data_IF_466464289222
#
_entry.id   IF_466464289222
#
_cell.length_a   1.000
_cell.length_b   1.000
_cell.length_c   1.000
_cell.angle_alpha   90.00
_cell.angle_beta   90.00
_cell.angle_gamma   90.00
#
_symmetry.space_group_name_H-M   'P 1'
#
loop_
_entity.id
_entity.type
_entity.pdbx_description
1 polymer ?
#
# COMPACT_ATOMS: atom_id res chain seq x y z
N UNK A 1 -59.59 -1.01 74.40
CA UNK A 1 -58.44 0.19 74.57
C UNK A 1 -57.96 -0.26 73.27
N UNK A 2 -57.19 -1.63 72.73
CA UNK A 2 -56.41 -2.14 71.52
C UNK A 2 -57.11 -1.45 70.35
N UNK A 3 -57.86 -1.79 70.04
CA UNK A 3 -58.53 -1.54 68.85
C UNK A 3 -59.19 -0.25 68.59
N UNK A 4 -59.04 0.47 69.84
CA UNK A 4 -59.38 2.20 69.19
C UNK A 4 -58.15 2.76 68.96
N UNK A 5 -57.10 2.04 69.59
CA UNK A 5 -55.13 2.41 69.18
C UNK A 5 -54.58 2.39 68.08
N UNK A 6 -55.59 0.90 67.04
CA UNK A 6 -55.30 0.57 66.04
C UNK A 6 -55.95 1.91 64.93
N UNK A 7 -57.50 2.30 65.04
CA UNK A 7 -58.41 2.75 64.52
C UNK A 7 -57.97 4.29 64.20
N UNK A 8 -57.18 4.80 65.33
CA UNK A 8 -56.92 6.50 65.13
C UNK A 8 -54.95 6.28 64.48
N UNK A 9 -54.65 5.06 64.27
CA UNK A 9 -52.87 4.53 63.75
C UNK A 9 -53.01 4.68 62.58
N UNK A 10 -54.18 3.79 61.69
CA UNK A 10 -54.41 3.80 60.43
C UNK A 10 -54.84 4.83 60.05
N UNK A 11 -55.59 5.92 60.83
CA UNK A 11 -56.48 7.07 60.28
C UNK A 11 -55.24 8.33 59.98
N UNK A 12 -53.98 7.86 60.84
CA UNK A 12 -52.89 8.83 61.00
C UNK A 12 -51.88 8.66 59.49
N UNK A 13 -51.77 7.36 59.49
CA UNK A 13 -51.37 6.82 57.76
C UNK A 13 -52.21 7.02 56.70
N UNK A 14 -53.26 7.15 56.66
CA UNK A 14 -54.08 7.19 55.69
C UNK A 14 -54.23 8.77 55.37
N UNK A 15 -53.86 9.49 56.73
CA UNK A 15 -53.93 11.11 56.46
C UNK A 15 -52.59 11.24 56.02
N UNK A 16 -51.09 10.76 56.05
CA UNK A 16 -49.89 10.92 55.66
C UNK A 16 -49.98 10.45 54.15
N UNK A 17 -50.53 9.50 53.57
CA UNK A 17 -50.34 8.81 52.21
C UNK A 17 -51.19 10.36 51.17
N UNK A 18 -52.34 10.79 51.81
CA UNK A 18 -53.04 10.82 51.23
C UNK A 18 -52.46 13.32 51.20
N UNK A 19 -51.53 13.37 52.23
CA UNK A 19 -50.99 14.43 52.05
C UNK A 19 -49.68 14.03 51.31
N UNK A 20 -48.80 13.27 50.73
CA UNK A 20 -47.68 12.41 50.19
C UNK A 20 -48.12 12.56 48.50
N UNK A 21 -49.74 12.30 48.65
CA UNK A 21 -50.17 11.95 47.10
C UNK A 21 -49.91 13.39 46.94
N UNK A 22 -50.87 14.42 47.44
CA UNK A 22 -50.85 15.66 47.47
C UNK A 22 -49.46 16.80 46.82
N UNK A 23 -48.29 15.95 47.54
CA UNK A 23 -47.17 16.63 47.36
C UNK A 23 -46.77 16.28 46.12
N UNK A 24 -47.19 15.01 45.89
CA UNK A 24 -46.49 14.39 44.46
C UNK A 24 -46.84 14.91 43.37
N UNK A 25 -48.49 15.10 43.56
CA UNK A 25 -49.15 16.13 42.36
C UNK A 25 -48.82 16.82 41.98
N UNK A 26 -48.19 17.94 43.07
CA UNK A 26 -47.76 19.39 42.88
C UNK A 26 -46.23 19.30 42.26
N UNK A 27 -45.87 18.40 43.35
CA UNK A 27 -44.15 18.46 42.22
C UNK A 27 -43.50 17.55 41.09
N UNK A 28 -44.93 17.37 40.29
CA UNK A 28 -45.37 16.62 39.17
C UNK A 28 -45.97 17.82 38.64
N UNK A 29 -46.79 18.59 38.95
CA UNK A 29 -47.27 19.60 38.28
C UNK A 29 -46.07 21.16 37.83
N UNK A 30 -45.37 21.14 38.96
CA UNK A 30 -44.16 21.95 38.45
C UNK A 30 -43.01 21.51 37.66
N UNK A 31 -42.38 20.09 37.96
CA UNK A 31 -41.90 19.80 36.98
C UNK A 31 -42.38 19.51 35.45
N UNK A 32 -43.79 19.28 35.20
CA UNK A 32 -44.23 19.61 34.29
C UNK A 32 -43.95 20.90 33.53
N UNK A 33 -44.03 21.61 33.98
CA UNK A 33 -44.05 23.11 33.88
C UNK A 33 -42.59 23.73 33.59
N UNK A 34 -41.59 23.50 34.11
CA UNK A 34 -40.20 23.25 34.15
C UNK A 34 -39.75 22.73 32.65
N UNK A 35 -40.35 21.54 32.58
CA UNK A 35 -40.33 20.91 31.06
C UNK A 35 -40.68 21.28 30.33
N UNK A 36 -41.95 22.49 30.17
CA UNK A 36 -42.66 23.08 29.30
C UNK A 36 -41.34 24.44 28.77
N UNK A 37 -41.40 25.59 30.16
CA UNK A 37 -40.57 26.16 29.73
C UNK A 37 -38.88 26.23 28.94
N UNK A 38 -38.54 24.82 29.93
CA UNK A 38 -37.41 24.57 29.23
C UNK A 38 -37.42 23.88 27.46
N UNK A 39 -38.52 23.35 27.00
CA UNK A 39 -38.96 22.89 26.07
C UNK A 39 -38.92 24.31 25.03
N UNK A 40 -39.46 25.37 25.19
CA UNK A 40 -39.82 26.27 24.96
C UNK A 40 -38.87 27.29 24.44
N UNK A 41 -37.74 27.23 25.34
CA UNK A 41 -36.25 28.14 25.51
C UNK A 41 -35.50 27.43 24.45
N UNK A 42 -35.42 25.92 25.01
CA UNK A 42 -34.77 24.97 23.47
C UNK A 42 -35.34 25.16 21.72
N UNK A 43 -36.27 25.57 22.13
CA UNK A 43 -37.14 25.27 20.84
C UNK A 43 -36.89 26.92 20.11
N UNK A 44 -37.22 28.04 20.85
CA UNK A 44 -36.72 29.59 20.35
C UNK A 44 -35.04 29.55 20.19
N UNK A 45 -34.24 29.01 21.28
CA UNK A 45 -32.88 29.26 20.78
C UNK A 45 -32.05 28.25 19.55
N UNK A 46 -32.67 27.34 19.51
CA UNK A 46 -32.55 26.06 18.47
C UNK A 46 -33.31 25.50 17.77
N UNK A 47 -34.36 25.96 17.56
CA UNK A 47 -35.64 24.81 16.70
C UNK A 47 -36.01 23.75 17.15
N UNK A 48 -36.37 23.14 16.09
CA UNK A 48 -36.36 21.63 16.37
C UNK A 48 -36.04 20.47 15.80
N UNK A 49 -34.86 19.74 16.78
CA UNK A 49 -33.96 18.96 16.13
C UNK A 49 -34.83 18.09 15.20
N UNK A 50 -34.53 17.90 13.57
CA UNK A 50 -34.96 16.30 12.79
C UNK A 50 -33.77 16.08 12.71
N UNK A 51 -33.71 14.57 12.90
CA UNK A 51 -32.93 14.01 11.97
C UNK A 51 -32.91 14.39 10.40
N UNK A 52 -31.23 14.52 11.42
CA UNK A 52 -30.92 14.59 9.49
C UNK A 52 -31.01 13.49 8.43
N UNK A 53 -31.26 13.45 7.57
CA UNK A 53 -31.50 12.43 6.23
C UNK A 53 -29.42 12.03 6.86
N UNK A 54 -29.40 10.71 6.87
CA UNK A 54 -27.71 10.59 6.43
C UNK A 54 -27.15 11.00 5.50
N UNK A 55 -26.52 11.63 5.77
CA UNK A 55 -25.67 12.37 4.68
C UNK A 55 -25.39 11.40 3.60
N UNK A 56 -25.71 11.03 2.15
CA UNK A 56 -26.16 9.91 1.57
C UNK A 56 -24.10 10.36 0.83
N UNK A 57 -23.18 11.06 1.60
CA UNK A 57 -21.82 10.63 1.16
C UNK A 57 -21.79 9.33 0.54
N UNK A 58 -22.02 8.99 -0.49
CA UNK A 58 -21.26 8.11 -1.09
C UNK A 58 -19.58 8.04 -1.07
N UNK A 59 -19.02 7.86 0.38
CA UNK A 59 -17.88 7.53 1.10
C UNK A 59 -17.41 6.98 -0.74
N UNK A 60 -16.76 7.42 -1.35
CA UNK A 60 -15.93 7.15 -2.41
C UNK A 60 -14.97 6.41 -1.97
N UNK A 61 -14.94 5.36 -1.25
CA UNK A 61 -13.45 4.44 -0.29
C UNK A 61 -13.16 3.88 -1.32
N UNK A 62 -11.57 4.41 -2.22
CA UNK A 62 -10.81 4.30 -3.12
C UNK A 62 -10.18 2.69 -2.46
N UNK A 63 -10.22 1.81 -2.81
CA UNK A 63 -9.87 0.78 -2.21
C UNK A 63 -8.41 0.59 -2.69
N UNK A 64 -7.38 1.08 -1.61
CA UNK A 64 -5.81 1.06 -1.43
C UNK A 64 -5.49 -0.23 -1.54
N UNK A 65 -6.08 -0.81 -0.96
CA UNK A 65 -5.50 -2.69 -1.23
C UNK A 65 -5.09 -3.01 -2.40
N UNK A 66 -5.48 -2.77 -3.43
CA UNK A 66 -5.26 -2.76 -5.27
C UNK A 66 -3.99 -1.59 -5.59
N UNK A 67 -3.71 -0.97 -4.91
CA UNK A 67 -2.99 0.50 -4.93
C UNK A 67 -1.32 -0.20 -4.70
N UNK A 68 -0.46 -0.08 -5.46
CA UNK A 68 0.81 -0.57 -4.90
C UNK A 68 1.52 0.53 -3.72
N UNK A 69 2.27 -0.42 -2.94
CA UNK A 69 2.97 1.00 -1.77
C UNK A 69 4.53 1.41 -2.21
N UNK A 70 4.73 2.73 -2.39
CA UNK A 70 5.71 3.17 -2.17
C UNK A 70 6.69 2.99 -1.24
N UNK A 71 7.74 2.37 -0.26
CA UNK A 71 8.37 2.48 0.44
C UNK A 71 10.12 2.99 0.46
N UNK A 72 10.01 3.32 1.28
CA UNK A 72 11.53 3.98 1.72
C UNK A 72 12.36 3.00 2.07
N UNK A 73 13.11 2.77 1.70
CA UNK A 73 14.78 1.76 2.52
C UNK A 73 15.69 2.65 3.07
N UNK A 74 15.58 3.10 4.38
CA UNK A 74 16.51 3.70 4.62
C UNK A 74 17.78 2.37 5.23
N UNK A 75 19.51 2.73 4.97
CA UNK A 75 20.11 2.04 5.25
C UNK A 75 21.13 2.64 5.79
N UNK A 76 20.84 2.00 7.45
CA UNK A 76 22.04 2.39 8.00
C UNK A 76 23.34 2.13 8.09
N UNK A 77 23.27 1.01 8.17
CA UNK A 77 24.90 0.27 8.18
C UNK A 77 25.09 -1.26 7.56
N UNK A 78 26.27 -1.85 7.37
CA UNK A 78 26.75 -3.03 7.19
C UNK A 78 28.12 -3.06 8.39
N UNK A 79 27.64 -4.20 9.25
CA UNK A 79 28.80 -4.40 10.83
C UNK A 79 29.23 -5.93 10.38
N UNK A 80 30.37 -5.78 10.96
CA UNK A 80 30.94 -6.86 10.19
C UNK A 80 31.88 -7.10 9.58
N UNK A 81 32.06 -5.99 8.55
CA UNK A 81 32.56 -6.25 7.19
C UNK A 81 33.97 -6.42 7.69
N UNK A 82 34.84 -6.16 8.02
CA UNK A 82 36.19 -5.94 8.34
C UNK A 82 37.52 -6.18 7.10
N UNK A 83 38.14 -6.45 6.90
CA UNK A 83 39.28 -7.28 5.67
C UNK A 83 38.48 -8.60 4.64
N UNK A 84 36.85 -8.87 5.45
CA UNK A 84 36.19 -9.78 4.46
C UNK A 84 36.45 -8.90 3.01
N UNK A 85 36.19 -7.32 2.73
CA UNK A 85 36.00 -6.65 1.60
C UNK A 85 37.54 -5.69 1.13
N UNK A 86 37.72 -6.13 0.14
CA UNK A 86 38.68 -5.17 -0.12
C UNK A 86 38.64 -3.53 -0.34
N UNK A 87 39.92 -2.47 -0.39
CA UNK A 87 39.57 -1.52 -0.36
C UNK A 87 38.91 -1.05 -1.94
N UNK A 88 37.93 -0.10 -1.57
CA UNK A 88 37.37 0.32 -2.33
C UNK A 88 36.23 0.96 -2.30
N UNK A 89 34.94 1.47 -3.29
CA UNK A 89 33.83 1.71 -3.06
C UNK A 89 32.47 0.55 -3.20
N UNK A 90 31.26 1.47 -2.30
CA UNK A 90 30.84 0.04 -1.86
C UNK A 90 29.38 0.59 -2.15
N UNK A 91 28.12 0.12 -3.01
CA UNK A 91 26.94 0.53 -3.02
C UNK A 91 26.02 -0.61 -2.87
N UNK A 92 24.71 -0.33 -2.19
CA UNK A 92 23.71 -0.65 -1.91
C UNK A 92 23.02 -0.91 -3.09
N UNK A 93 21.99 -1.80 -3.57
CA UNK A 93 21.11 -1.50 -4.04
C UNK A 93 19.91 -2.63 -3.80
N UNK A 94 18.29 -2.11 -4.03
CA UNK A 94 17.89 -2.43 -3.47
C UNK A 94 16.50 -2.86 -4.46
N UNK A 95 16.17 -4.16 -4.58
CA UNK A 95 15.41 -4.85 -5.92
C UNK A 95 14.17 -5.67 -5.34
N UNK A 96 13.07 -5.68 -5.87
CA UNK A 96 11.73 -6.30 -5.63
C UNK A 96 11.51 -7.61 -6.48
N UNK A 97 11.70 -9.11 -5.18
CA UNK A 97 11.89 -10.50 -6.60
C UNK A 97 10.16 -11.15 -6.23
N UNK A 98 9.87 -11.95 -7.26
CA UNK A 98 8.63 -12.52 -6.90
C UNK A 98 9.07 -13.42 -5.63
N UNK A 99 10.40 -14.44 -5.80
CA UNK A 99 10.65 -15.42 -4.64
C UNK A 99 12.27 -15.07 -4.67
N UNK A 100 12.73 -15.64 -3.99
CA UNK A 100 13.34 -15.79 -3.22
C UNK A 100 14.60 -16.65 -4.76
N UNK A 101 14.51 -17.58 -5.14
CA UNK A 101 14.93 -18.21 -6.10
C UNK A 101 14.45 -17.46 -7.86
N UNK A 102 13.67 -16.46 -7.62
CA UNK A 102 12.93 -16.16 -8.95
C UNK A 102 13.63 -14.99 -9.83
N UNK A 103 12.51 -14.34 -10.43
CA UNK A 103 13.00 -13.44 -10.93
C UNK A 103 12.65 -11.89 -10.67
N UNK A 104 13.80 -11.26 -10.56
CA UNK A 104 13.23 -9.38 -10.46
C UNK A 104 11.75 -9.30 -11.08
N UNK A 105 11.24 -8.46 -10.04
CA UNK A 105 10.08 -7.72 -10.41
C UNK A 105 10.17 -6.17 -10.79
N UNK A 106 9.01 -6.04 -11.84
CA UNK A 106 10.06 -4.35 -12.85
C UNK A 106 8.83 -3.98 -13.04
N UNK A 107 8.09 -2.32 -12.66
CA UNK A 107 7.37 -1.57 -13.39
C UNK A 107 7.16 -0.78 -14.61
N UNK A 108 6.37 -1.50 -15.48
CA UNK A 108 6.63 -1.25 -16.75
C UNK A 108 7.02 -0.09 -17.51
N UNK A 109 5.92 1.12 -16.58
CA UNK A 109 6.22 2.44 -16.43
C UNK A 109 7.79 2.91 -15.23
N UNK A 110 7.72 2.84 -14.57
CA UNK A 110 9.07 3.37 -13.61
C UNK A 110 10.34 2.03 -13.52
N UNK A 111 10.34 1.46 -14.27
CA UNK A 111 10.92 0.28 -14.64
C UNK A 111 11.89 -0.63 -13.41
N UNK A 112 12.50 -1.53 -13.34
CA UNK A 112 13.06 -2.24 -12.04
C UNK A 112 13.34 -1.55 -11.01
N UNK A 113 13.81 -0.62 -10.28
CA UNK A 113 14.17 0.26 -9.78
C UNK A 113 14.03 1.69 -9.55
N UNK A 114 14.04 2.07 -8.21
CA UNK A 114 13.98 3.49 -8.15
C UNK A 114 12.56 3.81 -7.84
N UNK A 115 11.80 4.92 -7.74
CA UNK A 115 10.56 5.78 -7.41
C UNK A 115 11.14 7.16 -8.67
N UNK A 116 11.32 7.14 -9.05
CA UNK A 116 11.66 7.97 -10.22
C UNK A 116 13.26 8.69 -10.05
N UNK A 117 13.45 9.75 -10.72
CA UNK A 117 14.93 10.65 -11.05
C UNK A 117 15.59 10.68 -9.67
N UNK A 118 14.46 11.31 -8.93
CA UNK A 118 14.86 12.19 -7.55
C UNK A 118 15.06 11.15 -6.17
N UNK A 119 14.46 9.76 -6.36
CA UNK A 119 14.29 8.38 -5.67
C UNK A 119 14.59 7.06 -6.08
N UNK A 120 16.10 7.31 -5.94
CA UNK A 120 16.98 5.92 -6.74
C UNK A 120 16.76 4.93 -5.73
N UNK A 121 16.99 3.94 -6.66
CA UNK A 121 16.98 2.24 -5.86
C UNK A 121 18.16 1.77 -5.46
N UNK A 122 18.99 2.53 -5.29
CA UNK A 122 20.39 2.39 -5.16
C UNK A 122 21.18 3.27 -3.94
N UNK A 123 21.96 3.13 -3.48
CA UNK A 123 22.69 4.08 -2.67
C UNK A 123 23.74 4.81 -2.99
N UNK A 124 24.26 5.89 -2.76
CA UNK A 124 25.16 6.60 -3.22
C UNK A 124 26.38 5.67 -2.53
N UNK A 125 27.78 6.00 -3.37
CA UNK A 125 28.70 4.82 -2.90
C UNK A 125 29.43 5.10 -2.18
N UNK A 126 29.99 4.19 -0.80
CA UNK A 126 30.87 4.89 0.35
C UNK A 126 32.25 3.88 0.10
N UNK A 127 32.84 4.75 0.51
CA UNK A 127 34.12 4.26 0.81
C UNK A 127 34.65 3.01 1.72
N UNK A 128 35.64 2.06 1.79
CA UNK A 128 35.61 1.05 2.62
C UNK A 128 37.45 1.01 2.14
N UNK A 129 38.03 1.21 3.51
CA UNK A 129 39.62 1.34 3.23
C UNK A 129 40.14 -0.44 3.19
N UNK A 130 39.13 -1.51 3.79
CA UNK A 130 39.57 -2.89 3.43
C UNK A 130 40.43 -3.19 4.36
N UNK A 131 40.70 -2.37 5.55
CA UNK A 131 41.71 -2.87 7.09
C UNK A 131 40.52 -3.82 7.74
N UNK A 132 41.53 -4.67 8.89
CA UNK A 132 41.00 -5.78 9.93
C UNK A 132 39.75 -5.21 11.15
N UNK A 133 40.50 -3.59 11.32
CA UNK A 133 39.79 -2.85 11.84
C UNK A 133 38.53 -1.98 11.41
N UNK A 134 38.28 -1.91 10.55
CA UNK A 134 37.07 -1.69 9.98
C UNK A 134 35.69 -2.20 9.95
N UNK A 135 35.18 -1.85 11.23
CA UNK A 135 33.84 -3.21 11.86
C UNK A 135 32.68 -2.83 10.75
N UNK A 136 32.61 -1.36 10.71
CA UNK A 136 31.57 -0.77 10.10
C UNK A 136 31.55 0.01 8.56
N UNK A 137 30.63 -0.06 7.69
CA UNK A 137 30.14 0.55 6.47
C UNK A 137 29.15 1.68 6.95
N UNK A 138 29.44 2.53 7.02
CA UNK A 138 28.16 3.32 7.27
C UNK A 138 28.00 4.05 5.98
N UNK A 139 26.41 3.87 6.06
CA UNK A 139 25.71 4.12 4.26
C UNK A 139 24.59 5.32 5.05
N UNK A 140 24.04 5.30 5.69
CA UNK A 140 23.22 6.40 6.51
C UNK A 140 22.15 7.57 5.32
N UNK A 141 21.90 6.28 4.16
CA UNK A 141 20.68 6.58 2.92
C UNK A 141 19.96 5.79 2.59
N UNK A 142 18.83 6.39 2.01
CA UNK A 142 17.37 6.34 1.69
C UNK A 142 17.45 5.51 0.55
N UNK A 143 17.00 4.27 0.22
CA UNK A 143 16.70 3.90 -0.91
C UNK A 143 15.20 3.80 -1.16
N UNK A 144 14.50 3.82 -2.24
CA UNK A 144 13.07 3.69 -2.64
C UNK A 144 12.94 2.94 -3.58
N UNK A 145 11.44 2.12 -3.13
CA UNK A 145 10.96 1.03 -4.43
C UNK A 145 9.65 0.76 -4.21
N UNK A 146 8.82 0.20 -5.54
CA UNK A 146 7.53 -0.11 -5.12
C UNK A 146 7.61 -1.08 -4.86
N UNK A 147 6.54 -1.54 -4.09
CA UNK A 147 5.91 -2.98 -3.71
C UNK A 147 4.66 -3.45 -4.13
N UNK A 148 4.43 -4.66 -4.43
CA UNK A 148 3.14 -5.11 -4.77
C UNK A 148 2.04 -4.52 -4.08
N UNK A 149 0.92 -4.20 -4.62
CA UNK A 149 -0.08 -4.16 -3.79
C UNK A 149 -0.56 -4.90 -2.58
N UNK A 150 -1.72 -4.68 -1.42
CA UNK A 150 -1.87 -5.74 -0.32
C UNK A 150 -2.63 -6.62 -1.42
N UNK A 151 -3.63 -6.41 -2.49
CA UNK A 151 -4.16 -7.45 -3.05
C UNK A 151 -3.01 -8.79 -3.87
N UNK A 152 -2.21 -7.56 -4.16
CA UNK A 152 -1.02 -8.46 -5.14
C UNK A 152 -0.31 -9.57 -4.10
N UNK A 153 0.19 -8.89 -3.14
CA UNK A 153 1.16 -9.48 -1.94
C UNK A 153 1.42 -11.13 -1.81
N UNK A 154 2.33 -11.43 -2.24
CA UNK A 154 2.74 -12.76 -2.19
C UNK A 154 3.66 -13.42 -0.70
N UNK A 155 3.42 -14.19 -0.07
CA UNK A 155 4.41 -14.39 1.17
C UNK A 155 5.79 -14.82 0.63
N UNK A 156 5.61 -15.49 -0.60
CA UNK A 156 7.12 -15.23 -1.39
C UNK A 156 7.68 -13.85 -1.65
N UNK A 157 7.55 -12.82 -1.68
CA UNK A 157 7.50 -11.65 -2.35
C UNK A 157 8.90 -11.82 -1.00
N UNK A 158 10.18 -10.94 -1.90
CA UNK A 158 11.10 -10.67 -1.30
C UNK A 158 11.68 -9.19 -1.51
N UNK A 159 12.24 -8.73 -0.41
CA UNK A 159 13.34 -7.56 -0.96
C UNK A 159 14.70 -8.33 -1.13
N UNK A 160 15.43 -7.92 -2.17
CA UNK A 160 16.46 -8.75 -2.37
C UNK A 160 17.57 -7.09 -2.28
N UNK A 161 18.87 -7.54 -1.29
CA UNK A 161 19.74 -6.12 -0.88
C UNK A 161 21.13 -6.82 -1.69
N UNK A 162 21.70 -5.83 -2.58
CA UNK A 162 22.82 -6.28 -3.36
C UNK A 162 23.95 -5.53 -2.99
N UNK A 163 24.87 -6.22 -2.58
CA UNK A 163 26.27 -4.85 -2.68
C UNK A 163 27.15 -5.28 -3.50
N UNK A 164 27.31 -3.89 -3.70
CA UNK A 164 27.62 -3.78 -5.03
C UNK A 164 29.46 -2.99 -4.80
N UNK A 165 30.26 -3.74 -5.53
CA UNK A 165 32.08 -3.03 -5.23
C UNK A 165 31.65 -2.28 -6.83
N UNK A 166 31.89 -1.39 -6.76
CA UNK A 166 31.72 -0.07 -7.56
C UNK A 166 33.98 -0.54 -8.43
N UNK A 167 34.12 -0.14 -9.85
CA UNK A 167 34.97 -0.05 -10.88
C UNK A 167 35.76 1.29 -10.00
N UNK A 168 37.11 0.47 -10.02
CA UNK A 168 38.06 1.39 -9.21
C UNK A 168 39.43 1.49 -10.21
N UNK A 169 40.42 1.49 -9.73
CA UNK A 169 42.09 1.33 -10.53
C UNK A 169 42.41 -0.35 -10.55
N UNK A 170 41.80 -0.81 -9.58
CA UNK A 170 42.04 -2.41 -9.21
C UNK A 170 41.14 -3.37 -9.55
N UNK A 171 39.95 -2.94 -10.32
CA UNK A 171 38.74 -3.34 -11.65
C UNK A 171 38.14 -2.50 -11.90
N UNK A 172 38.02 -3.13 -13.02
CA UNK A 172 37.40 -2.37 -14.35
C UNK A 172 35.88 -2.40 -14.34
N UNK A 173 35.55 -3.66 -13.71
CA UNK A 173 33.69 -3.42 -13.48
C UNK A 173 33.67 -3.92 -12.25
N UNK A 174 32.13 -3.01 -12.54
CA UNK A 174 30.96 -3.29 -11.28
C UNK A 174 30.61 -4.46 -11.03
N UNK A 175 31.07 -5.33 -9.65
CA UNK A 175 30.49 -6.48 -9.28
C UNK A 175 30.04 -6.96 -8.06
N UNK A 176 28.94 -7.50 -8.18
CA UNK A 176 28.12 -8.29 -6.67
C UNK A 176 28.96 -8.79 -5.63
N UNK A 177 29.20 -8.31 -4.55
CA UNK A 177 30.39 -8.95 -3.81
C UNK A 177 29.23 -9.88 -2.35
N UNK A 178 28.34 -8.95 -2.53
CA UNK A 178 27.42 -9.76 -1.46
C UNK A 178 26.19 -9.67 -1.61
N UNK A 179 24.95 -10.50 -0.84
CA UNK A 179 23.61 -10.18 -1.01
C UNK A 179 22.46 -10.44 0.29
N UNK A 180 21.81 -9.93 -0.06
CA UNK A 180 20.61 -10.43 1.47
C UNK A 180 19.16 -10.27 1.05
N UNK A 181 18.57 -11.15 1.93
CA UNK A 181 17.36 -10.77 2.00
C UNK A 181 16.08 -10.97 3.05
N UNK A 182 15.10 -10.56 2.24
CA UNK A 182 13.67 -9.76 3.61
C UNK A 182 13.01 -10.27 2.94
N UNK A 183 12.11 -11.17 3.33
CA UNK A 183 10.55 -11.14 3.17
C UNK A 183 9.89 -9.99 3.29
N UNK A 184 8.96 -9.83 2.21
CA UNK A 184 8.09 -7.88 1.98
C UNK A 184 6.64 -8.77 2.97
N UNK A 185 6.70 -10.00 3.00
CA UNK A 185 5.14 -10.22 3.67
C UNK A 185 5.55 -10.57 5.70
N UNK A 186 5.03 -9.84 6.05
CA UNK A 186 4.47 -10.03 7.60
C UNK A 186 3.55 -11.42 7.80
N UNK A 187 3.72 -12.00 9.08
CA UNK A 187 2.67 -12.98 9.38
C UNK A 187 0.80 -12.53 8.89
N UNK A 188 1.02 -11.52 9.09
CA UNK A 188 -0.64 -11.49 8.76
C UNK A 188 -0.53 -10.84 7.16
N UNK A 189 0.17 -11.17 6.59
CA UNK A 189 -0.14 -10.59 4.69
C UNK A 189 0.01 -9.57 4.90
N UNK A 190 0.50 -8.47 5.71
CA UNK A 190 1.24 -7.16 5.29
C UNK A 190 2.55 -6.42 4.83
N UNK A 191 2.21 -5.07 4.56
CA UNK A 191 3.65 -5.36 3.74
C UNK A 191 4.46 -4.81 5.31
N UNK A 192 6.06 -5.20 5.43
CA UNK A 192 6.71 -4.95 6.38
C UNK A 192 7.07 -3.63 6.70
N UNK A 193 7.30 -3.10 7.62
CA UNK A 193 7.61 -1.92 8.32
C UNK A 193 8.27 -1.82 9.58
N UNK A 194 9.47 -1.02 9.80
CA UNK A 194 10.48 -0.97 11.28
C UNK A 194 11.49 -1.35 10.53
N UNK A 195 12.25 -1.60 12.07
CA UNK A 195 13.80 -2.18 11.85
C UNK A 195 14.51 -3.49 11.58
N UNK A 196 14.79 -3.62 10.38
CA UNK A 196 15.48 -5.08 10.54
C UNK A 196 16.44 -5.31 10.44
N UNK A 197 17.52 -6.34 10.62
CA UNK A 197 18.72 -6.76 10.32
C UNK A 197 18.59 -8.01 9.60
N UNK A 198 19.31 -8.22 8.33
CA UNK A 198 19.53 -9.68 7.59
C UNK A 198 21.16 -9.78 7.72
N UNK A 199 21.63 -11.00 7.17
CA UNK A 199 22.67 -11.23 6.82
C UNK A 199 23.14 -11.25 5.81
N UNK A 200 24.25 -10.48 5.35
CA UNK A 200 24.51 -10.46 3.46
C UNK A 200 25.91 -11.68 3.38
N UNK A 201 25.26 -12.84 2.38
CA UNK A 201 26.08 -13.85 2.06
C UNK A 201 27.10 -13.15 1.04
N UNK A 202 28.29 -13.62 0.84
CA UNK A 202 29.42 -13.93 0.00
C UNK A 202 28.78 -13.80 -1.20
N UNK A 203 29.19 -13.26 -2.78
CA UNK A 203 29.02 -13.57 -3.66
C UNK A 203 27.83 -12.80 -4.29
N UNK A 204 27.65 -13.40 -5.61
CA UNK A 204 26.38 -13.18 -6.44
C UNK A 204 25.22 -13.76 -5.77
N UNK A 205 23.94 -13.01 -5.98
CA UNK A 205 22.55 -13.83 -5.87
C UNK A 205 22.50 -15.00 -6.90
N UNK A 206 22.23 -16.25 -6.87
CA UNK A 206 21.95 -17.09 -7.55
C UNK A 206 20.85 -17.88 -7.09
N UNK A 207 20.17 -18.57 -8.56
CA UNK A 207 18.64 -18.44 -8.31
C UNK A 207 18.15 -19.92 -7.61
N UNK A 208 19.87 -21.16 -7.29
CA UNK A 208 19.85 -22.12 -6.90
C UNK A 208 19.11 -22.07 -5.38
N UNK A 209 19.66 -21.16 -4.70
CA UNK A 209 19.10 -20.70 -3.11
C UNK A 209 17.79 -20.13 -3.47
N UNK A 210 16.76 -20.75 -3.66
CA UNK A 210 15.12 -20.72 -3.40
C UNK A 210 14.80 -20.56 -2.29
N UNK A 211 14.74 -21.00 -1.57
CA UNK A 211 14.40 -21.37 -0.24
C UNK A 211 15.41 -20.78 1.36
N UNK A 212 15.07 -19.48 2.36
CA UNK A 212 15.52 -19.49 3.46
C UNK A 212 15.96 -20.82 4.26
N UNK A 213 15.31 -21.80 4.11
CA UNK A 213 15.93 -23.08 5.25
C UNK A 213 17.38 -23.27 3.70
N UNK A 214 17.21 -23.45 2.87
CA UNK A 214 18.73 -23.61 1.87
C UNK A 214 19.91 -22.30 2.34
N UNK A 215 19.46 -21.03 2.37
CA UNK A 215 20.50 -20.21 2.78
C UNK A 215 20.89 -20.20 4.49
N UNK A 216 19.91 -20.77 5.33
CA UNK A 216 20.66 -21.05 6.65
C UNK A 216 21.39 -22.07 7.14
N UNK A 217 21.27 -23.15 5.93
CA UNK A 217 22.01 -24.42 5.37
C UNK A 217 23.32 -24.01 5.14
N UNK A 218 23.65 -22.99 3.94
CA UNK A 218 24.82 -22.57 3.85
C UNK A 218 25.64 -21.61 4.58
N UNK A 219 24.87 -21.22 5.67
CA UNK A 219 25.33 -20.50 6.84
C UNK A 219 25.95 -21.15 7.80
N UNK A 220 25.32 -22.17 8.14
CA UNK A 220 25.34 -23.38 9.38
C UNK A 220 26.53 -24.01 8.73
N UNK A 221 26.66 -24.76 7.63
CA UNK A 221 27.56 -25.48 7.29
C UNK A 221 28.92 -24.86 7.18
N UNK A 222 28.91 -23.70 6.14
CA UNK A 222 30.57 -22.61 6.20
C UNK A 222 30.12 -21.51 6.37
N UNK A 223 30.88 -20.96 7.91
CA UNK A 223 30.35 -19.19 8.12
C UNK A 223 31.41 -18.34 6.96
N UNK A 224 32.10 -18.68 6.69
CA UNK A 224 33.13 -17.93 5.42
C UNK A 224 31.98 -17.50 4.31
N UNK A 225 30.76 -18.22 3.94
CA UNK A 225 29.59 -17.53 3.43
C UNK A 225 29.11 -16.52 3.86
N UNK A 226 29.14 -16.16 5.18
CA UNK A 226 28.60 -14.76 5.76
C UNK A 226 29.86 -13.76 5.50
N UNK A 227 29.39 -12.61 4.90
CA UNK A 227 29.89 -11.45 4.53
C UNK A 227 29.69 -10.87 6.02
N UNK A 228 28.50 -10.01 6.14
CA UNK A 228 28.37 -8.93 6.94
C UNK A 228 26.92 -9.13 7.52
N UNK A 229 26.27 -8.02 8.38
CA UNK A 229 25.38 -7.85 9.07
C UNK A 229 24.70 -6.50 8.21
N UNK A 230 23.87 -6.41 7.51
CA UNK A 230 22.63 -5.02 6.98
C UNK A 230 22.26 -4.70 7.61
N UNK A 231 22.02 -3.33 8.58
CA UNK A 231 21.00 -2.89 9.22
C UNK A 231 19.95 -1.63 8.45
N UNK A 232 19.06 -2.09 8.25
CA UNK A 232 18.05 -0.35 7.75
C UNK A 232 17.13 -0.71 8.59
N UNK A 233 16.25 -0.15 8.06
CA UNK A 233 14.47 1.03 8.59
C UNK A 233 13.59 0.95 6.90
N UNK A 234 12.39 0.21 7.04
CA UNK A 234 11.41 0.17 6.13
C UNK A 234 10.53 0.97 6.58
N UNK A 235 10.34 2.42 6.00
CA UNK A 235 9.01 2.96 5.86
C UNK A 235 8.17 3.11 4.76
N UNK A 236 6.78 2.92 5.40
CA UNK A 236 5.67 3.47 4.05
C UNK A 236 5.31 4.65 3.46
N UNK A 237 5.88 5.25 2.61
CA UNK A 237 5.33 6.47 1.78
C UNK A 237 4.09 6.52 1.34
N UNK A 238 3.32 7.60 1.53
CA UNK A 238 1.93 8.00 0.79
C UNK A 238 1.68 7.46 -0.13
N UNK A 239 0.37 6.68 -0.54
CA UNK A 239 -0.05 6.23 -1.64
C UNK A 239 -0.31 7.49 -2.53
N UNK A 240 -0.41 7.61 -3.50
CA UNK A 240 -1.00 8.19 -4.46
C UNK A 240 -1.92 7.59 -5.99
N UNK A 241 -3.10 8.34 -6.02
CA UNK A 241 -3.54 7.95 -7.09
C UNK A 241 -4.09 8.82 -7.79
N UNK A 242 -4.67 8.50 -9.21
CA UNK A 242 -5.17 9.14 -10.11
C UNK A 242 -6.80 9.35 -10.28
N UNK A 243 -7.56 10.22 -9.76
CA UNK A 243 -9.11 10.15 -10.24
C UNK A 243 -9.03 10.02 -11.83
N UNK A 244 -10.18 9.40 -12.24
CA UNK A 244 -10.66 9.30 -13.61
C UNK A 244 -10.94 11.04 -14.52
N UNK A 245 -10.96 11.80 -13.28
CA UNK A 245 -10.36 13.75 -13.72
C UNK A 245 -8.91 13.77 -14.06
N UNK A 246 -8.34 13.00 -13.77
CA UNK A 246 -6.98 13.19 -14.08
C UNK A 246 -6.43 13.73 -12.38
N UNK A 247 -6.98 14.08 -11.45
CA UNK A 247 -6.95 14.87 -10.53
C UNK A 247 -5.80 13.50 -9.76
N UNK A 248 -4.66 14.02 -8.93
CA UNK A 248 -3.95 13.30 -7.90
C UNK A 248 -4.28 13.54 -6.80
N UNK A 249 -4.78 12.47 -6.12
CA UNK A 249 -4.86 12.01 -4.65
C UNK A 249 -3.78 11.44 -3.89
N UNK A 250 -3.62 12.32 -2.90
CA UNK A 250 -2.70 10.69 -1.78
C UNK A 250 -3.29 10.88 -0.48
N UNK A 251 -2.99 9.28 -0.04
CA UNK A 251 -3.76 8.69 0.79
C UNK A 251 -4.18 9.22 1.93
N UNK A 252 -4.19 10.74 2.18
CA UNK A 252 -4.06 11.51 3.09
C UNK A 252 -5.05 12.35 2.56
N UNK A 253 -5.01 12.81 1.64
CA UNK A 253 -5.45 14.07 1.32
C UNK A 253 -7.45 13.68 0.84
N UNK A 254 -7.35 12.43 0.64
CA UNK A 254 -8.79 11.97 -0.11
C UNK A 254 -9.82 12.77 1.23
N UNK A 255 -9.43 12.25 2.05
CA UNK A 255 -10.82 12.79 3.15
C UNK A 255 -10.98 14.18 3.18
N UNK A 256 -10.21 15.58 3.55
CA UNK A 256 -10.00 16.51 3.19
C UNK A 256 -10.60 17.60 2.22
N UNK A 257 -10.12 16.74 0.58
CA UNK A 257 -10.56 17.25 -0.90
C UNK A 257 -12.22 17.01 -0.99
N UNK A 258 -12.67 15.89 -0.37
CA UNK A 258 -13.85 15.79 -0.16
C UNK A 258 -15.22 15.74 0.72
N UNK A 259 -14.84 16.55 1.50
CA UNK A 259 -15.05 17.62 2.63
C UNK A 259 -15.03 18.88 1.80
N UNK A 260 -14.12 19.13 1.22
CA UNK A 260 -13.94 20.63 0.53
C UNK A 260 -14.77 20.60 -0.74
N UNK A 261 -15.47 19.27 -1.31
CA UNK A 261 -15.71 19.25 -2.48
C UNK A 261 -17.59 19.27 -2.09
N UNK A 262 -18.00 18.77 -0.82
CA UNK A 262 -19.14 19.08 -0.31
C UNK A 262 -19.39 19.78 0.63
N UNK A 263 -18.60 20.64 1.46
CA UNK A 263 -19.05 21.89 1.98
C UNK A 263 -18.65 22.45 0.66
N UNK A 264 -19.10 23.29 -0.16
CA UNK A 264 -19.60 24.14 -1.11
C UNK A 264 -18.41 25.67 -0.69
N UNK A 265 -17.34 25.59 0.27
CA UNK A 265 -16.28 26.37 0.64
C UNK A 265 -15.37 26.79 -0.31
N UNK A 266 -15.46 27.44 -1.04
CA UNK A 266 -14.72 28.10 -2.42
C UNK A 266 -15.22 27.92 -3.46
N UNK A 267 -16.38 27.69 -3.81
CA UNK A 267 -17.30 27.15 -5.29
C UNK A 267 -17.89 28.49 -5.48
N UNK A 268 -18.27 29.48 -4.32
CA UNK A 268 -18.84 31.35 -4.67
C UNK A 268 -17.41 32.10 -5.16
N UNK A 269 -16.41 31.48 -4.32
CA UNK A 269 -14.74 32.24 -4.71
C UNK A 269 -14.49 32.28 -5.94
N UNK A 270 -14.58 30.62 -6.17
CA UNK A 270 -13.63 30.40 -7.32
C UNK A 270 -14.98 30.68 -8.86
N UNK A 271 -16.26 30.74 -8.46
CA UNK A 271 -16.94 31.58 -9.46
C UNK A 271 -17.02 32.82 -10.02
N UNK A 272 -16.96 33.69 -8.62
CA UNK A 272 -16.57 34.98 -8.43
C UNK A 272 -15.15 35.15 -9.29
N UNK A 273 -14.08 34.59 -8.93
CA UNK A 273 -12.70 34.29 -10.05
C UNK A 273 -12.81 34.61 -11.27
N UNK A 274 -13.67 33.47 -11.69
CA UNK A 274 -14.21 32.40 -13.17
C UNK A 274 -14.72 33.99 -13.93
N UNK A 275 -15.86 34.90 -13.14
CA UNK A 275 -16.23 35.63 -13.66
C UNK A 275 -15.85 36.79 -13.83
N UNK A 276 -14.76 37.00 -13.09
CA UNK A 276 -13.78 38.47 -13.18
C UNK A 276 -13.22 37.93 -14.33
N UNK A 277 -12.31 36.81 -14.33
CA UNK A 277 -11.47 36.59 -15.62
C UNK A 277 -12.48 36.08 -16.87
N UNK A 278 -13.48 36.11 -17.09
CA UNK A 278 -14.50 35.85 -17.99
C UNK A 278 -14.70 37.35 -18.10
N UNK A 279 -14.64 38.33 -17.73
CA UNK A 279 -14.86 39.96 -17.58
C UNK A 279 -14.19 40.86 -18.43
N UNK A 280 -12.73 40.25 -16.93
CA UNK A 280 -11.31 40.88 -17.72
C UNK A 280 -11.24 40.33 -19.73
N UNK A 281 -11.19 39.22 -19.75
CA UNK A 281 -11.21 38.64 -21.51
C UNK A 281 -12.39 39.26 -22.09
N UNK A 282 -13.71 39.56 -21.70
CA UNK A 282 -14.37 40.16 -22.72
C UNK A 282 -14.38 42.03 -22.61
N UNK A 283 -14.09 42.30 -21.83
CA UNK A 283 -13.38 43.66 -21.67
C UNK A 283 -12.21 44.11 -22.66
N UNK A 284 -11.47 42.69 -22.57
CA UNK A 284 -10.11 42.58 -23.74
C UNK A 284 -10.07 42.80 -25.10
N UNK A 285 -11.49 41.82 -25.53
CA UNK A 285 -12.36 42.08 -26.23
C UNK A 285 -12.79 42.90 -27.32
N UNK A 286 -13.40 43.77 -26.12
CA UNK A 286 -14.34 45.00 -26.40
C UNK A 286 -13.57 46.17 -26.68
N UNK A 287 -12.55 46.07 -26.13
CA UNK A 287 -11.03 47.07 -26.25
C UNK A 287 -10.16 47.34 -27.03
N UNK A 288 -10.45 45.98 -28.36
CA UNK A 288 -9.77 45.69 -29.29
C UNK A 288 -8.40 45.83 -29.35
N UNK A 289 -7.83 45.20 -28.26
CA UNK A 289 -6.03 45.22 -28.05
C UNK A 289 -6.16 43.65 -28.13
N UNK A 290 -6.60 43.11 -29.60
CA UNK A 290 -6.04 42.01 -30.28
C UNK A 290 -5.46 42.37 -31.53
N UNK A 291 -4.05 41.92 -31.21
CA UNK A 291 -3.01 42.20 -32.64
C UNK A 291 -2.08 43.20 -33.17
N UNK A 292 -0.93 43.55 -32.34
CA UNK A 292 -0.04 43.83 -33.51
C UNK A 292 1.08 43.17 -33.35
N UNK A 293 0.97 42.45 -34.68
CA UNK A 293 2.38 41.92 -34.91
C UNK A 293 2.09 40.03 -35.79
N UNK A 294 1.82 40.94 -37.03
CA UNK A 294 2.46 39.56 -37.95
C UNK A 294 3.44 40.23 -39.09
N UNK A 295 4.37 39.64 -39.28
CA UNK A 295 4.80 40.66 -40.42
C UNK A 295 6.54 40.75 -39.80
N UNK A 296 7.24 39.61 -40.32
CA UNK A 296 8.53 39.73 -41.39
C UNK A 296 9.74 39.07 -40.78
N UNK A 297 10.00 37.87 -42.04
CA UNK A 297 11.04 37.65 -42.45
C UNK A 297 11.86 36.54 -42.05
N UNK A 298 12.28 35.51 -42.92
CA UNK A 298 13.14 34.82 -43.44
C UNK A 298 13.77 33.48 -42.45
N UNK A 299 13.34 32.20 -42.79
CA UNK A 299 14.56 31.37 -42.98
C UNK A 299 15.69 30.93 -42.15
N UNK A 300 15.82 30.49 -41.32
CA UNK A 300 17.30 30.22 -40.97
C UNK A 300 17.48 28.68 -39.53
N UNK A 301 17.91 27.57 -40.28
CA UNK A 301 17.85 26.36 -39.56
C UNK A 301 19.11 27.31 -38.14
N UNK A 302 18.49 26.93 -37.05
CA UNK A 302 19.38 27.06 -35.92
C UNK A 302 18.94 26.27 -34.52
N UNK A 303 20.16 24.85 -34.94
CA UNK A 303 20.26 24.19 -33.77
C UNK A 303 20.62 25.16 -32.31
N UNK A 304 19.86 24.22 -31.36
CA UNK A 304 20.28 25.00 -29.91
C UNK A 304 21.14 25.00 -29.46
N UNK A 305 22.55 26.44 -28.81
CA UNK A 305 23.51 26.50 -28.51
C UNK A 305 22.96 26.30 -26.50
N UNK A 306 23.80 25.19 -26.13
CA UNK A 306 23.75 25.10 -24.65
C UNK A 306 24.12 26.05 -23.77
N UNK A 307 23.28 27.18 -23.25
CA UNK A 307 23.67 28.27 -22.43
C UNK A 307 24.30 27.46 -21.31
N UNK A 308 25.83 28.24 -20.61
CA UNK A 308 26.52 28.27 -19.71
C UNK A 308 26.06 28.59 -18.69
N UNK A 309 25.58 27.51 -18.12
CA UNK A 309 25.62 27.68 -16.26
C UNK A 309 24.60 26.26 -15.63
N UNK A 310 24.28 25.35 -15.94
CA UNK A 310 23.99 24.34 -15.59
C UNK A 310 24.52 23.50 -14.93
N UNK A 311 24.08 23.09 -13.30
CA UNK A 311 24.68 22.37 -12.67
C UNK A 311 24.65 21.41 -13.15
N UNK A 312 26.07 20.74 -12.97
CA UNK A 312 26.67 19.02 -13.61
C UNK A 312 25.05 18.03 -13.69
N UNK A 313 24.49 17.66 -14.83
CA UNK A 313 24.10 16.31 -15.07
C UNK A 313 24.36 15.51 -14.15
N UNK A 314 23.46 14.96 -13.61
CA UNK A 314 23.80 14.28 -12.75
C UNK A 314 24.47 12.90 -12.70
N UNK A 315 25.92 12.34 -12.18
CA UNK A 315 26.64 10.91 -12.52
C UNK A 315 25.91 9.82 -12.96
N UNK A 316 24.59 9.69 -12.26
CA UNK A 316 23.42 8.45 -12.84
C UNK A 316 22.87 8.75 -14.33
N UNK A 317 22.51 9.91 -15.01
CA UNK A 317 22.40 10.04 -16.00
C UNK A 317 23.46 9.72 -17.48
N UNK A 318 24.09 9.64 -17.24
CA UNK A 318 25.71 9.35 -18.07
C UNK A 318 25.88 8.17 -18.12
N UNK A 319 25.03 6.97 -17.45
CA UNK A 319 25.38 5.42 -17.80
C UNK A 319 24.09 4.72 -17.27
N UNK A 320 22.71 4.98 -17.40
CA UNK A 320 21.64 4.69 -18.21
C UNK A 320 22.01 3.32 -18.77
N UNK A 321 23.16 3.67 -19.79
CA UNK A 321 23.63 2.48 -21.19
C UNK A 321 23.94 1.40 -20.49
N UNK A 322 24.84 1.51 -19.34
CA UNK A 322 25.70 0.13 -19.10
C UNK A 322 24.84 -1.16 -17.93
N UNK A 323 23.92 -0.54 -17.61
CA UNK A 323 22.84 -2.01 -16.98
C UNK A 323 22.51 -2.44 -18.06
N UNK A 324 22.58 -2.55 -19.21
CA UNK A 324 22.26 -3.73 -20.07
C UNK A 324 22.83 -5.24 -20.20
N UNK A 325 21.99 -6.22 -19.34
CA UNK A 325 22.46 -7.02 -19.57
C UNK A 325 22.52 -7.98 -20.70
N UNK A 326 23.91 -7.76 -21.41
CA UNK A 326 23.79 -8.45 -22.93
C UNK A 326 23.47 -9.74 -22.87
N UNK A 327 22.37 -10.27 -22.94
CA UNK A 327 22.17 -11.78 -23.09
C UNK A 327 22.99 -12.23 -24.28
N UNK A 328 23.55 -13.48 -24.34
CA UNK A 328 24.12 -14.00 -25.91
C UNK A 328 22.64 -14.18 -26.92
N UNK A 329 22.85 -14.18 -27.82
CA UNK A 329 21.67 -13.80 -28.79
C UNK A 329 21.46 -15.56 -29.12
N UNK A 330 19.81 -15.87 -28.39
CA UNK A 330 19.94 -17.60 -29.14
C UNK A 330 19.97 -17.48 -30.80
N UNK A 331 20.98 -18.87 -31.08
CA UNK A 331 20.59 -18.79 -32.70
C UNK A 331 19.25 -19.25 -32.77
N UNK A 332 18.71 -18.04 -34.25
CA UNK A 332 17.93 -18.21 -34.92
C UNK A 332 17.25 -19.76 -35.31
N UNK A 333 16.18 -20.30 -34.66
CA UNK A 333 15.60 -21.66 -34.90
C UNK A 333 13.74 -21.47 -34.71
N UNK A 334 13.83 -20.79 -36.38
CA UNK A 334 12.70 -21.26 -36.58
C UNK A 334 12.04 -22.61 -37.12
N UNK A 335 11.69 -23.62 -36.10
CA UNK A 335 11.12 -24.93 -36.70
C UNK A 335 10.94 -25.26 -34.91
N UNK A 336 9.41 -25.84 -35.35
CA UNK A 336 8.69 -26.61 -34.00
C UNK A 336 8.28 -25.20 -33.35
N UNK A 337 6.85 -25.19 -33.89
CA UNK A 337 5.90 -24.23 -32.59
C UNK A 337 4.91 -25.22 -32.74
N UNK A 338 4.04 -26.14 -33.69
CA UNK A 338 3.39 -26.67 -34.25
C UNK A 338 2.97 -27.86 -33.07
N UNK A 339 4.31 -28.64 -32.11
CA UNK A 339 4.03 -29.71 -31.48
C UNK A 339 3.23 -29.50 -30.19
N UNK A 340 3.99 -28.45 -29.52
CA UNK A 340 3.12 -28.50 -28.07
C UNK A 340 1.93 -27.32 -27.96
N UNK A 341 1.39 -26.73 -28.92
CA UNK A 341 -0.19 -26.50 -28.95
C UNK A 341 -0.83 -27.64 -29.31
N UNK A 342 -0.33 -28.76 -29.89
CA UNK A 342 -1.70 -30.22 -30.11
C UNK A 342 -1.26 -31.03 -28.68
N UNK A 343 0.05 -31.00 -28.12
CA UNK A 343 0.28 -31.65 -26.87
C UNK A 343 -0.24 -30.99 -25.67
N UNK A 344 -0.49 -29.51 -25.73
CA UNK A 344 -1.44 -28.79 -24.67
C UNK A 344 -2.90 -29.05 -24.60
N UNK A 345 -3.41 -28.56 -26.32
CA UNK A 345 -4.44 -29.67 -26.65
C UNK A 345 -5.60 -30.68 -26.42
N UNK A 346 -4.33 -31.73 -26.48
CA UNK A 346 -4.82 -33.19 -25.97
C UNK A 346 -4.94 -33.55 -24.71
N UNK A 347 -3.88 -32.86 -23.60
CA UNK A 347 -3.92 -32.75 -22.01
C UNK A 347 -4.86 -32.28 -21.62
N UNK A 348 -5.70 -30.69 -22.44
CA UNK A 348 -6.86 -30.21 -21.77
C UNK A 348 -7.85 -31.01 -21.97
N UNK A 349 -7.83 -31.29 -23.27
CA UNK A 349 -9.28 -32.69 -23.91
C UNK A 349 -9.27 -33.74 -22.67
N UNK A 350 -7.97 -34.43 -22.58
CA UNK A 350 -8.30 -35.43 -21.43
C UNK A 350 -8.53 -35.09 -20.36
N UNK A 351 -8.25 -33.86 -19.59
CA UNK A 351 -8.69 -33.50 -18.11
C UNK A 351 -10.31 -33.69 -18.28
N UNK A 352 -10.59 -32.83 -19.46
CA UNK A 352 -12.26 -32.34 -19.47
C UNK A 352 -13.02 -33.55 -19.49
N UNK A 353 -12.39 -34.55 -20.03
CA UNK A 353 -13.18 -36.38 -20.03
C UNK A 353 -13.40 -36.74 -18.70
N UNK A 354 -11.95 -36.79 -18.13
CA UNK A 354 -11.94 -37.20 -16.63
C UNK A 354 -12.72 -36.52 -15.96
N UNK A 355 -12.94 -35.10 -15.79
CA UNK A 355 -14.22 -34.55 -15.22
C UNK A 355 -15.31 -34.91 -15.32
N UNK A 356 -16.00 -34.97 -16.59
CA UNK A 356 -17.26 -35.48 -16.85
C UNK A 356 -17.26 -36.97 -16.69
N UNK A 357 -16.50 -37.99 -16.59
CA UNK A 357 -16.27 -39.53 -16.16
C UNK A 357 -16.65 -39.04 -14.30
N UNK A 358 -16.12 -38.22 -13.75
CA UNK A 358 -15.88 -38.25 -12.23
C UNK A 358 -17.52 -37.92 -12.37
N UNK A 359 -17.82 -36.74 -12.89
CA UNK A 359 -19.16 -35.81 -12.71
C UNK A 359 -20.14 -37.24 -12.09
N UNK A 360 -19.85 -37.90 -13.92
CA UNK A 360 -21.20 -39.05 -13.92
C UNK A 360 -21.18 -40.05 -12.40
N UNK A 361 -19.90 -40.53 -12.00
CA UNK A 361 -19.99 -41.29 -11.42
C UNK A 361 -20.55 -40.65 -10.21
N UNK A 362 -20.60 -39.82 -9.61
CA UNK A 362 -21.00 -38.80 -8.61
C UNK A 362 -22.61 -38.81 -8.27
N UNK A 363 -23.33 -38.48 -9.90
CA UNK A 363 -24.63 -38.19 -9.76
C UNK A 363 -25.38 -39.65 -10.12
N UNK A 364 -24.68 -41.22 -10.43
CA UNK A 364 -25.22 -42.11 -9.65
C UNK A 364 -24.91 -42.92 -8.24
N UNK A 365 -24.08 -42.08 -8.24
CA UNK A 365 -24.06 -42.66 -6.46
C UNK A 365 -24.86 -42.05 -5.93
N UNK A 366 -25.24 -40.76 -6.30
CA UNK A 366 -26.69 -40.09 -5.21
C UNK A 366 -28.30 -40.68 -5.32
N UNK A 367 -28.25 -41.58 -6.43
CA UNK A 367 -29.70 -42.10 -6.90
C UNK A 367 -30.01 -43.72 -6.37
N UNK A 368 -29.11 -44.22 -5.83
CA UNK A 368 -29.45 -45.11 -5.07
C UNK A 368 -28.49 -45.03 -3.10
N UNK A 369 -30.08 -44.53 -2.39
CA UNK A 369 -29.95 -44.49 -1.12
C UNK A 369 -30.73 -44.37 -0.34
N UNK A 370 -31.96 -45.14 -0.50
CA UNK A 370 -33.07 -44.53 0.22
C UNK A 370 -34.04 -46.11 0.82
N UNK A 371 -33.98 -46.81 1.47
CA UNK A 371 -34.99 -47.79 1.98
C UNK A 371 -35.94 -47.25 2.66
N UNK A 372 -36.97 -47.15 2.20
CA UNK A 372 -38.55 -46.94 2.76
C UNK A 372 -38.61 -48.15 4.15
N UNK A 373 -38.63 -47.46 5.62
CA UNK A 373 -39.07 -48.13 6.64
C UNK A 373 -39.96 -47.34 7.26
N UNK A 374 -41.64 -47.46 7.31
CA UNK A 374 -42.55 -47.21 8.07
C UNK A 374 -43.02 -47.95 9.39
N UNK A 375 -41.79 -47.57 10.39
CA UNK A 375 -42.47 -47.65 11.66
C UNK A 375 -43.37 -46.74 12.45
N UNK A 376 -44.16 -46.54 12.62
CA UNK A 376 -45.19 -45.64 13.55
C UNK A 376 -44.87 -45.95 14.66
N UNK A 377 -44.77 -45.02 15.97
CA UNK A 377 -45.20 -45.26 17.59
C UNK A 377 -46.30 -45.24 17.97
N UNK A 378 -46.77 -46.25 18.40
CA UNK A 378 -47.62 -46.34 19.72
C UNK A 378 -47.51 -47.09 21.20
N UNK A 379 -47.59 -46.24 22.08
CA UNK A 379 -48.40 -45.34 22.53
C UNK A 379 -47.82 -45.47 24.56
N UNK A 380 -47.77 -44.55 25.01
CA UNK A 380 -48.48 -44.71 26.44
C UNK A 380 -49.19 -43.10 26.76
N UNK A 381 -50.22 -42.59 27.17
CA UNK A 381 -50.61 -42.66 28.45
C UNK A 381 -52.00 -41.95 28.16
N UNK A 382 -53.43 -43.16 28.51
CA UNK A 382 -54.32 -42.51 29.14
C UNK A 382 -55.47 -43.66 28.81
N UNK A 383 -55.43 -44.41 29.99
CA UNK A 383 -56.91 -45.53 30.00
C UNK A 383 -56.63 -46.65 30.08
#
# INVERSE_FOLDING_TARGET
>A
ELDQRRGAYYRGVLARERTLDLQFRRARAHLEGVLADQRAYIYEKYGELEKGERAGARRLRIDWDSVPQPVEVHVHLARAVKDKLPRGRYAVMVSVYDRLGGTPMRWTRLGGYGLGANKPGVTKPVRHAGFHYNREMRFGQSVFTLLPSRASLRPSNVLLFELFQLAGPRQATDQVVGWGVLPIADYRFNIVRGKFKVPLMRGEHTHRVDKFYSMDKLLSSDLAHWLCNLYFEVRHLPRETQDPDGQLYSEFDVELDHINKELKLGSREKQRRARARARRDENARKLGLGGFGEGLGSEAAARPIPKRGEPARNWWERRKGIFRIERPNPPSRTLRLQSSEEEASSTIKGFAQDLKTWLDSRLHKSAKTVPMDDEAPAALADG
#
